data_IF_899260902621
#
_entry.id   IF_899260902621
#
_cell.length_a   1.000
_cell.length_b   1.000
_cell.length_c   1.000
_cell.angle_alpha   90.00
_cell.angle_beta   90.00
_cell.angle_gamma   90.00
#
_symmetry.space_group_name_H-M   'P 1'
#
loop_
_entity.id
_entity.type
_entity.pdbx_description
1 polymer ?
#
# COMPACT_ATOMS: atom_id res chain seq x y z
N UNK A 1 -29.72 44.70 52.04
CA UNK A 1 -28.57 45.36 51.08
C UNK A 1 -27.82 43.91 50.71
N UNK A 2 -28.09 43.05 50.07
CA UNK A 2 -27.55 41.74 49.53
C UNK A 2 -26.96 42.19 48.40
N UNK A 3 -25.31 42.21 48.21
CA UNK A 3 -24.49 41.52 47.37
C UNK A 3 -24.44 40.51 46.80
N UNK A 4 -25.49 40.21 45.35
CA UNK A 4 -25.15 38.86 44.67
C UNK A 4 -24.26 39.03 44.07
N UNK A 5 -23.00 38.00 44.34
CA UNK A 5 -22.07 37.84 43.36
C UNK A 5 -22.25 36.92 42.28
N UNK A 6 -22.39 37.17 41.31
CA UNK A 6 -22.30 36.14 39.53
C UNK A 6 -20.70 36.18 39.63
N UNK A 7 -20.40 34.60 39.60
CA UNK A 7 -18.90 34.13 39.47
C UNK A 7 -19.42 33.65 37.87
N UNK A 8 -18.72 34.32 36.82
CA UNK A 8 -18.85 33.63 35.60
C UNK A 8 -17.82 32.12 35.14
N UNK A 9 -18.81 31.67 35.22
CA UNK A 9 -18.21 30.00 34.75
C UNK A 9 -17.93 30.58 33.02
N UNK A 10 -16.64 30.82 32.57
CA UNK A 10 -16.53 30.81 31.76
C UNK A 10 -14.69 30.05 31.30
N UNK A 11 -14.77 28.93 31.95
CA UNK A 11 -13.48 28.35 30.93
C UNK A 11 -13.74 26.81 31.19
N UNK A 12 -13.97 26.54 29.89
CA UNK A 12 -13.87 24.99 29.57
C UNK A 12 -14.63 24.14 28.38
N UNK A 13 -14.79 25.28 27.45
CA UNK A 13 -14.90 25.11 25.75
C UNK A 13 -14.13 25.40 25.23
N UNK A 14 -12.88 25.63 25.09
CA UNK A 14 -11.50 25.98 24.31
C UNK A 14 -10.78 24.78 24.14
N UNK A 15 -10.59 23.96 25.43
CA UNK A 15 -9.46 23.05 25.60
C UNK A 15 -10.18 21.36 25.24
N UNK A 16 -11.13 21.52 24.56
CA UNK A 16 -12.24 20.39 24.50
C UNK A 16 -12.37 20.70 22.35
N UNK A 17 -11.94 21.90 22.30
CA UNK A 17 -12.08 21.65 21.05
C UNK A 17 -10.77 21.57 20.56
N UNK A 18 -9.92 22.33 21.02
CA UNK A 18 -8.45 22.28 20.28
C UNK A 18 -8.23 20.43 20.46
N UNK A 19 -8.58 19.82 21.26
CA UNK A 19 -7.93 18.33 21.41
C UNK A 19 -8.87 17.17 20.36
N UNK A 20 -10.18 17.76 19.85
CA UNK A 20 -10.62 17.94 18.59
C UNK A 20 -10.52 18.04 17.47
N UNK A 21 -9.63 18.80 17.15
CA UNK A 21 -8.73 19.78 16.28
C UNK A 21 -7.49 18.68 15.65
N UNK A 22 -6.80 18.41 17.04
CA UNK A 22 -5.89 17.64 16.83
C UNK A 22 -6.20 16.35 16.42
N UNK A 23 -7.00 15.67 17.03
CA UNK A 23 -7.59 14.38 16.86
C UNK A 23 -7.93 14.29 15.53
N UNK A 24 -8.51 14.57 14.32
CA UNK A 24 -8.61 15.38 13.30
C UNK A 24 -7.58 15.23 12.20
N UNK A 25 -6.34 15.80 12.70
CA UNK A 25 -4.96 16.69 11.85
C UNK A 25 -4.61 14.43 11.81
N UNK A 26 -4.78 14.15 13.05
CA UNK A 26 -4.15 12.50 13.27
C UNK A 26 -4.67 11.81 11.93
N UNK A 27 -5.66 11.63 11.66
CA UNK A 27 -6.55 10.67 11.22
C UNK A 27 -6.29 10.75 9.45
N UNK A 28 -5.66 12.05 8.99
CA UNK A 28 -5.95 12.20 7.77
C UNK A 28 -4.20 11.99 7.13
N UNK A 29 -3.48 11.27 8.14
CA UNK A 29 -1.96 10.51 7.83
C UNK A 29 -1.75 9.74 6.75
N UNK A 30 -3.27 8.74 6.50
CA UNK A 30 -3.29 7.54 6.32
C UNK A 30 -3.31 6.74 4.64
N UNK A 31 -3.70 7.98 3.79
CA UNK A 31 -3.72 7.69 1.99
C UNK A 31 -2.16 8.46 1.78
N UNK A 32 -1.01 7.80 1.88
CA UNK A 32 -0.29 8.01 0.66
C UNK A 32 -0.38 6.15 -0.02
N UNK A 33 -0.56 7.03 -1.54
CA UNK A 33 -1.01 5.86 -2.28
C UNK A 33 -0.10 5.68 -2.90
N UNK A 34 0.51 4.05 -3.36
CA UNK A 34 2.19 3.74 -3.31
C UNK A 34 2.11 3.89 -5.07
N UNK A 35 3.27 4.97 -5.21
CA UNK A 35 3.50 5.40 -6.53
C UNK A 35 3.84 4.21 -7.44
N UNK A 36 3.57 3.18 -8.06
CA UNK A 36 4.28 2.27 -8.96
C UNK A 36 4.29 2.93 -10.12
N UNK A 37 5.45 2.74 -10.66
CA UNK A 37 5.35 2.88 -12.45
C UNK A 37 5.91 2.04 -13.31
N UNK A 38 5.38 1.15 -14.05
CA UNK A 38 4.00 1.67 -14.79
C UNK A 38 3.19 1.43 -13.13
N UNK A 39 2.15 2.32 -13.62
CA UNK A 39 0.95 1.94 -12.73
C UNK A 39 0.06 1.09 -12.50
N UNK A 40 0.14 -0.47 -11.77
CA UNK A 40 -0.64 -1.25 -12.19
C UNK A 40 -2.08 -1.49 -12.10
N UNK A 41 -2.90 -2.46 -12.65
CA UNK A 41 -4.41 -2.60 -12.62
C UNK A 41 -5.21 -2.22 -11.52
N UNK A 42 -4.49 -2.26 -10.31
CA UNK A 42 -5.62 -3.07 -9.21
C UNK A 42 -4.41 -2.93 -8.22
N UNK A 43 -4.41 -2.42 -7.03
CA UNK A 43 -3.76 -2.46 -5.90
C UNK A 43 -4.82 -2.68 -4.68
N UNK A 44 -4.61 -3.93 -3.68
CA UNK A 44 -5.38 -4.27 -2.78
C UNK A 44 -4.44 -3.85 -1.51
N UNK A 45 -4.91 -3.22 -0.28
CA UNK A 45 -3.92 -2.64 0.24
C UNK A 45 -4.29 -3.64 1.60
N UNK A 46 -3.24 -4.68 2.33
CA UNK A 46 -4.20 -5.00 3.46
C UNK A 46 -2.85 -5.02 4.70
N UNK A 47 -3.37 -5.44 6.29
CA UNK A 47 -2.69 -4.84 7.31
C UNK A 47 -1.52 -5.24 7.43
N UNK A 48 -0.11 -4.85 7.90
CA UNK A 48 1.41 -5.60 8.05
C UNK A 48 1.84 -4.87 7.11
N UNK A 49 3.14 -4.90 7.62
CA UNK A 49 4.38 -4.64 6.76
C UNK A 49 5.47 -6.21 6.59
N UNK A 50 5.58 -5.44 5.52
CA UNK A 50 7.35 -6.93 5.23
C UNK A 50 8.61 -6.05 5.40
N UNK A 51 9.51 -6.04 5.60
CA UNK A 51 10.95 -5.92 5.84
C UNK A 51 11.74 -6.20 5.44
N UNK A 52 11.81 -5.84 3.98
CA UNK A 52 12.52 -6.31 2.58
C UNK A 52 13.98 -5.51 2.56
N UNK A 53 15.32 -6.86 3.03
CA UNK A 53 16.09 -6.29 3.10
C UNK A 53 17.09 -7.72 1.73
N UNK A 54 18.32 -7.72 2.04
CA UNK A 54 19.30 -8.48 1.30
C UNK A 54 19.07 -10.33 1.41
N UNK A 55 18.49 -10.38 2.87
CA UNK A 55 18.23 -11.61 3.53
C UNK A 55 16.34 -12.17 3.23
N UNK A 56 15.82 -10.83 3.38
CA UNK A 56 14.65 -10.96 2.66
C UNK A 56 13.90 -11.58 1.30
N UNK A 57 15.08 -11.36 0.48
CA UNK A 57 15.05 -11.93 -0.87
C UNK A 57 14.74 -13.27 -1.18
N UNK A 58 14.98 -14.12 -0.05
CA UNK A 58 15.17 -15.45 -0.33
C UNK A 58 13.45 -15.77 0.39
N UNK A 59 12.78 -15.10 0.93
CA UNK A 59 12.14 -15.15 0.95
C UNK A 59 10.12 -14.61 -0.18
N UNK A 60 11.13 -14.54 -1.77
CA UNK A 60 10.09 -14.20 -2.52
C UNK A 60 10.03 -15.75 -3.34
N UNK A 61 9.32 -15.61 -3.36
CA UNK A 61 8.33 -17.35 -4.34
C UNK A 61 8.03 -16.84 -5.62
N UNK A 62 8.52 -17.30 -6.82
CA UNK A 62 7.98 -17.00 -8.12
C UNK A 62 7.44 -18.12 -8.77
N UNK A 63 5.71 -18.12 -9.01
CA UNK A 63 4.93 -19.06 -9.83
C UNK A 63 5.39 -18.83 -11.23
N UNK A 64 5.40 -19.51 -12.31
CA UNK A 64 5.12 -19.16 -13.66
C UNK A 64 3.56 -20.05 -14.60
N UNK A 65 2.66 -19.29 -14.18
CA UNK A 65 1.39 -19.93 -14.63
C UNK A 65 0.76 -19.59 -16.27
N UNK A 66 0.10 -19.96 -17.49
CA UNK A 66 -0.40 -19.95 -18.23
C UNK A 66 -1.49 -18.85 -17.88
N UNK A 67 -2.23 -18.95 -16.96
CA UNK A 67 -3.17 -18.60 -16.43
C UNK A 67 -3.38 -17.79 -15.39
N UNK A 68 -3.60 -16.93 -14.64
CA UNK A 68 -3.57 -16.19 -13.33
C UNK A 68 -5.05 -16.15 -12.68
N UNK A 69 -5.36 -16.86 -11.74
CA UNK A 69 -6.93 -16.50 -11.20
C UNK A 69 -7.34 -15.22 -11.01
N UNK A 70 -6.63 -14.31 -11.84
CA UNK A 70 -6.91 -12.79 -11.60
C UNK A 70 -8.03 -12.23 -12.60
N UNK A 71 -8.83 -11.97 -11.90
CA UNK A 71 -10.27 -10.79 -12.07
C UNK A 71 -9.51 -10.22 -13.35
N UNK A 72 -10.63 -10.92 -14.37
CA UNK A 72 -11.09 -9.60 -15.25
C UNK A 72 -9.26 -9.37 -16.35
N UNK A 73 -8.68 -9.38 -15.97
CA UNK A 73 -6.97 -9.16 -16.08
C UNK A 73 -6.58 -10.32 -18.21
N UNK A 74 -6.78 -9.21 -18.97
CA UNK A 74 -7.22 -10.07 -20.33
C UNK A 74 -5.60 -10.55 -20.35
N UNK A 75 -4.88 -11.70 -20.71
CA UNK A 75 -3.53 -12.37 -20.77
C UNK A 75 -3.19 -11.71 -21.78
N UNK A 76 -1.65 -11.70 -20.95
CA UNK A 76 -0.46 -10.83 -21.61
C UNK A 76 0.87 -11.56 -21.11
N UNK A 77 1.74 -11.62 -21.87
CA UNK A 77 2.79 -12.39 -21.23
C UNK A 77 3.35 -11.45 -20.08
N UNK A 78 3.45 -10.49 -19.87
CA UNK A 78 3.71 -9.47 -19.47
C UNK A 78 2.93 -9.11 -17.82
N UNK A 79 1.66 -10.05 -17.37
CA UNK A 79 0.84 -9.88 -16.50
C UNK A 79 1.38 -10.46 -15.28
N UNK A 80 1.19 -9.61 -14.19
CA UNK A 80 1.93 -10.63 -12.51
C UNK A 80 0.65 -10.17 -11.81
N UNK A 81 0.62 -11.09 -10.87
CA UNK A 81 0.41 -10.80 -9.62
C UNK A 81 1.22 -10.72 -8.16
N UNK A 82 0.92 -9.97 -7.64
CA UNK A 82 2.52 -9.81 -6.60
C UNK A 82 1.00 -9.51 -5.33
N UNK A 83 1.62 -10.67 -4.13
CA UNK A 83 0.93 -10.91 -2.87
C UNK A 83 2.09 -10.80 -2.25
N UNK A 84 1.71 -9.27 -1.25
CA UNK A 84 3.47 -8.84 0.21
C UNK A 84 2.32 -9.47 1.44
N UNK A 85 2.99 -10.02 2.14
CA UNK A 85 2.52 -10.85 3.16
C UNK A 85 3.51 -10.10 4.69
N UNK A 86 3.37 -10.42 5.77
CA UNK A 86 4.35 -10.20 6.49
C UNK A 86 5.85 -10.88 6.69
N UNK A 87 5.42 -12.01 6.24
CA UNK A 87 6.63 -13.25 5.96
C UNK A 87 6.86 -13.68 4.80
N UNK A 88 6.24 -13.35 4.10
CA UNK A 88 6.96 -13.29 2.32
C UNK A 88 5.94 -12.77 1.55
N UNK A 89 6.91 -12.82 -0.10
CA UNK A 89 6.41 -12.39 -1.08
C UNK A 89 6.03 -13.44 -2.10
N UNK A 90 5.00 -13.38 -2.60
CA UNK A 90 4.68 -14.24 -3.98
C UNK A 90 4.40 -13.64 -5.21
N UNK A 91 4.80 -14.01 -6.16
CA UNK A 91 4.72 -13.20 -7.51
C UNK A 91 4.66 -14.88 -8.67
N UNK A 92 3.02 -14.35 -8.83
CA UNK A 92 2.59 -15.13 -9.78
C UNK A 92 2.57 -14.07 -11.26
N UNK A 93 3.14 -14.90 -12.21
CA UNK A 93 3.47 -14.51 -13.26
C UNK A 93 2.78 -15.10 -14.73
N UNK A 94 2.56 -14.65 -15.73
CA UNK A 94 2.27 -15.50 -17.27
C UNK A 94 3.50 -15.77 -17.71
N UNK A 95 4.55 -15.18 -17.22
CA UNK A 95 5.66 -15.53 -18.26
C UNK A 95 6.84 -15.18 -17.71
N UNK A 96 8.24 -15.28 -18.05
CA UNK A 96 9.33 -14.51 -17.31
C UNK A 96 9.58 -13.16 -17.31
N UNK A 97 9.32 -12.71 -18.79
CA UNK A 97 8.90 -11.29 -18.58
C UNK A 97 7.84 -10.51 -17.15
N UNK A 98 6.78 -11.05 -17.27
CA UNK A 98 5.85 -11.05 -16.08
C UNK A 98 6.54 -11.16 -14.56
N UNK A 99 7.01 -12.03 -14.28
CA UNK A 99 7.69 -11.99 -13.26
C UNK A 99 9.30 -11.09 -13.15
N UNK A 100 9.86 -10.65 -13.91
CA UNK A 100 10.82 -9.55 -14.02
C UNK A 100 10.14 -8.09 -13.36
N UNK A 101 9.12 -8.10 -14.11
CA UNK A 101 8.46 -6.65 -13.45
C UNK A 101 8.02 -6.59 -12.82
N UNK A 102 7.08 -7.98 -11.66
CA UNK A 102 6.68 -7.98 -10.37
C UNK A 102 7.93 -7.68 -9.39
N UNK A 103 8.96 -7.84 -9.93
CA UNK A 103 10.13 -7.73 -9.05
C UNK A 103 10.86 -6.30 -9.15
N UNK A 104 10.81 -5.91 -10.21
CA UNK A 104 10.55 -4.23 -10.58
C UNK A 104 9.81 -3.62 -9.46
N UNK A 105 8.88 -4.02 -9.97
CA UNK A 105 7.35 -3.61 -8.61
C UNK A 105 7.71 -3.60 -6.98
N UNK A 106 8.43 -4.67 -6.49
CA UNK A 106 8.87 -4.47 -5.05
C UNK A 106 9.86 -3.95 -4.67
N UNK A 107 11.29 -4.08 -5.88
CA UNK A 107 12.08 -2.80 -5.26
C UNK A 107 11.83 -1.17 -5.55
N UNK A 108 11.22 -1.17 -6.65
CA UNK A 108 10.22 0.50 -6.38
C UNK A 108 9.29 0.70 -5.02
N UNK A 109 9.21 -0.51 -4.49
CA UNK A 109 7.63 -0.26 -3.04
C UNK A 109 9.19 -0.16 -1.80
N UNK A 110 9.71 -1.11 -1.77
CA UNK A 110 10.97 -1.11 -1.19
C UNK A 110 12.05 0.25 -1.04
N UNK A 111 12.04 1.11 -2.15
CA UNK A 111 12.56 2.07 -1.91
C UNK A 111 11.72 3.41 -1.81
N UNK A 112 11.04 3.25 -2.14
CA UNK A 112 9.47 4.26 -1.31
C UNK A 112 9.28 4.64 -0.03
N UNK A 113 9.27 2.95 0.56
CA UNK A 113 8.81 2.70 2.04
C UNK A 113 10.31 2.65 2.96
N UNK A 114 11.73 2.57 2.64
CA UNK A 114 12.16 2.86 3.17
C UNK A 114 12.99 0.70 3.86
N UNK A 115 12.57 0.14 2.76
CA UNK A 115 12.38 -1.35 3.16
C UNK A 115 11.63 -1.79 4.28
N UNK A 116 10.37 -1.25 4.28
CA UNK A 116 9.20 -1.38 4.86
C UNK A 116 8.36 -1.28 4.39
N UNK A 117 7.89 -2.38 3.20
CA UNK A 117 6.56 -3.06 2.07
C UNK A 117 5.29 -2.78 3.29
N UNK A 118 4.37 -1.95 2.50
CA UNK A 118 3.20 -2.54 3.75
C UNK A 118 2.88 -3.53 2.81
N UNK A 119 1.59 -4.52 3.36
CA UNK A 119 1.08 -5.86 2.84
C UNK A 119 0.26 -5.78 1.93
N UNK A 120 0.15 -6.03 0.77
CA UNK A 120 -0.97 -5.63 -0.25
C UNK A 120 -0.93 -6.73 -1.40
N UNK A 121 -1.72 -6.66 -2.16
CA UNK A 121 -2.34 -7.35 -3.20
C UNK A 121 -2.19 -6.47 -4.35
N UNK A 122 -1.41 -6.69 -5.40
CA UNK A 122 -1.16 -5.79 -6.73
C UNK A 122 -1.32 -6.95 -8.13
N UNK A 123 -2.29 -6.31 -8.48
CA UNK A 123 -2.08 -6.98 -10.02
C UNK A 123 -1.78 -5.88 -11.11
N UNK A 124 -1.10 -6.58 -12.15
CA UNK A 124 -0.62 -5.79 -13.25
C UNK A 124 -0.58 -6.30 -14.74
N UNK A 125 -1.32 -6.02 -15.74
CA UNK A 125 -1.39 -6.32 -16.36
C UNK A 125 -1.20 -5.26 -18.00
N UNK A 126 -0.20 -5.14 -18.61
CA UNK A 126 0.59 -4.45 -19.77
C UNK A 126 -1.00 -3.79 -20.62
N UNK A 127 -1.50 -1.99 -20.10
CA UNK A 127 -2.95 -2.03 -21.25
C UNK A 127 -2.66 -1.43 -22.53
N UNK A 128 -1.49 -1.78 -23.14
CA UNK A 128 -0.89 -2.01 -24.17
C UNK A 128 -0.10 -3.39 -24.92
N UNK A 129 -0.49 -3.84 -26.15
CA UNK A 129 0.25 -5.69 -26.45
C UNK A 129 1.50 -5.26 -26.74
N UNK A 130 1.82 -3.61 -26.93
CA UNK A 130 3.33 -3.19 -27.05
C UNK A 130 4.02 -2.22 -26.38
N UNK A 131 4.77 -2.24 -25.65
CA UNK A 131 5.73 -1.33 -24.76
C UNK A 131 7.16 -1.17 -26.03
N UNK A 132 6.93 0.07 -26.80
CA UNK A 132 8.45 0.09 -27.12
C UNK A 132 9.48 -0.10 -26.35
#
# INVERSE_FOLDING_TARGET
MKRTNRTLFIHNTARGRIKFLLLALFAFQGLQAQKLFPAPSAIETHKGTFSYDEVSAKCVRTTISKSLPAIGIEYSDEAYQLEITPDSIFIDATSVKGAFYARQAIKQLAQHERGKIRCCRIYSSPRYAWRG
#
